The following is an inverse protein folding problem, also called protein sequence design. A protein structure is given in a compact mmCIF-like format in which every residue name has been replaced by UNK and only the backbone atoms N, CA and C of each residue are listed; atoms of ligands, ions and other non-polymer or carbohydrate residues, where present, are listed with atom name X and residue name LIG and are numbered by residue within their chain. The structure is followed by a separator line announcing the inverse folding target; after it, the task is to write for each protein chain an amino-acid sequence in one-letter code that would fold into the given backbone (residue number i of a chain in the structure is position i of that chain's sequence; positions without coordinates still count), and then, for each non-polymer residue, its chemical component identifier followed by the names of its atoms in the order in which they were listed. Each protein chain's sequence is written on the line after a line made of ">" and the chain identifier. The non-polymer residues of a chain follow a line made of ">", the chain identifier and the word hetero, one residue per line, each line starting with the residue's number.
data_IF_966248429417
#
_entry.id   IF_966248429417
#
_cell.length_a   1.000
_cell.length_b   1.000
_cell.length_c   1.000
_cell.angle_alpha   90.00
_cell.angle_beta   90.00
_cell.angle_gamma   90.00
#
_symmetry.space_group_name_H-M   'P 1'
#
loop_
_entity.id
_entity.type
_entity.pdbx_description
1 polymer ?
#
# COMPACT_ATOMS: atom_id res chain seq x y z
N UNK A 1 13.05 5.05 8.22
CA UNK A 1 13.22 4.22 7.53
C UNK A 1 12.30 3.05 7.19
N UNK A 2 11.93 2.30 5.97
CA UNK A 2 11.03 1.41 5.65
C UNK A 2 11.91 -0.13 5.44
N UNK A 3 11.27 -1.35 6.14
CA UNK A 3 11.52 -2.51 6.13
C UNK A 3 10.37 -3.06 5.10
N UNK A 4 11.09 -4.29 4.97
CA UNK A 4 9.97 -4.74 3.75
C UNK A 4 10.19 -6.70 3.89
N UNK A 5 9.01 -7.12 4.46
CA UNK A 5 8.91 -8.53 4.18
C UNK A 5 9.35 -9.32 2.53
N UNK A 6 8.66 -8.64 1.58
CA UNK A 6 8.52 -9.24 0.02
C UNK A 6 8.35 -7.71 -0.75
N UNK A 7 9.03 -7.69 -1.68
CA UNK A 7 8.78 -7.30 -2.51
C UNK A 7 9.02 -7.94 -4.64
N UNK A 8 7.90 -7.43 -4.76
CA UNK A 8 7.25 -8.64 -6.25
C UNK A 8 6.19 -7.55 -7.01
N UNK A 9 6.60 -8.47 -8.44
CA UNK A 9 5.25 -7.88 -9.08
C UNK A 9 3.97 -8.49 -8.88
N UNK A 10 2.51 -7.46 -8.79
CA UNK A 10 1.40 -7.96 -8.66
C UNK A 10 0.21 -7.07 -9.45
N UNK A 11 -0.66 -8.20 -9.70
CA UNK A 11 -1.53 -7.39 -10.72
C UNK A 11 -3.09 -7.61 -9.74
N UNK A 12 -3.73 -7.56 -8.96
CA UNK A 12 -5.11 -7.74 -8.84
C UNK A 12 -5.32 -6.50 -7.81
N UNK A 13 -4.00 -6.44 -7.05
CA UNK A 13 -4.13 -5.39 -5.56
C UNK A 13 -4.70 -4.11 -5.65
N UNK A 14 -4.24 -3.65 -6.95
CA UNK A 14 -4.71 -1.87 -7.67
C UNK A 14 -5.29 -2.34 -8.90
N UNK A 15 -6.82 -2.53 -9.13
CA UNK A 15 -7.69 -3.14 -10.28
C UNK A 15 -7.04 -2.13 -11.41
N UNK A 16 -6.36 -3.25 -12.38
CA UNK A 16 -5.92 -2.44 -13.47
C UNK A 16 -4.94 -2.36 -13.94
N UNK A 17 -3.87 -2.06 -12.81
CA UNK A 17 -2.41 -1.67 -13.23
C UNK A 17 -1.35 -2.83 -12.75
N UNK A 18 -0.71 -2.72 -13.30
CA UNK A 18 1.03 -4.20 -12.91
C UNK A 18 1.87 -3.36 -11.73
N UNK A 19 1.66 -3.86 -10.56
CA UNK A 19 1.81 -2.99 -9.70
C UNK A 19 3.10 -3.85 -8.64
N UNK A 20 4.75 -2.69 -8.13
CA UNK A 20 5.62 -3.65 -7.52
C UNK A 20 4.89 -2.65 -6.24
N UNK A 21 4.97 -4.29 -5.76
CA UNK A 21 4.28 -4.36 -3.91
C UNK A 21 5.34 -4.46 -3.35
N UNK A 22 5.48 -3.63 -2.25
CA UNK A 22 6.28 -3.47 -1.25
C UNK A 22 5.36 -4.01 0.38
N UNK A 23 5.63 -4.98 0.60
CA UNK A 23 5.05 -5.69 1.63
C UNK A 23 5.82 -5.17 2.86
N UNK A 24 5.37 -4.19 3.78
CA UNK A 24 6.12 -3.42 4.76
C UNK A 24 6.29 -4.12 6.21
N UNK A 25 6.99 -4.35 6.80
CA UNK A 25 7.01 -5.13 8.23
C UNK A 25 6.83 -3.67 9.79
N UNK A 26 5.93 -4.06 10.62
CA UNK A 26 6.07 -3.35 11.50
C UNK A 26 4.91 -2.46 11.63
N UNK A 27 3.62 -3.12 11.69
CA UNK A 27 2.79 -3.29 12.43
C UNK A 27 1.58 -2.83 13.62
N UNK A 28 1.71 -1.29 14.05
CA UNK A 28 1.41 -1.53 15.24
C UNK A 28 -0.10 -2.63 15.80
N UNK A 29 -0.79 -2.13 14.99
CA UNK A 29 -2.41 -2.21 14.81
C UNK A 29 -2.61 -3.35 15.40
N UNK A 30 -2.17 -4.45 15.15
CA UNK A 30 -2.02 -5.62 15.44
C UNK A 30 -3.37 -6.22 15.22
N UNK A 31 -5.03 -6.20 14.30
CA UNK A 31 -5.82 -6.13 14.08
C UNK A 31 -6.22 -7.67 14.33
N UNK A 32 -7.14 -7.81 15.07
CA UNK A 32 -7.88 -9.09 15.54
C UNK A 32 -8.21 -10.42 14.14
N UNK A 33 -7.44 -11.57 13.93
CA UNK A 33 -7.56 -12.23 12.76
C UNK A 33 -6.95 -11.52 11.68
N UNK A 34 -5.89 -10.78 11.96
CA UNK A 34 -4.66 -10.02 10.63
C UNK A 34 -4.53 -11.32 9.62
N UNK A 35 -5.09 -11.26 8.31
CA UNK A 35 -4.16 -12.31 7.09
C UNK A 35 -3.04 -12.04 7.29
N UNK A 36 -1.69 -10.99 7.94
CA UNK A 36 -0.03 -11.19 7.63
C UNK A 36 0.27 -10.42 9.00
N UNK A 37 -0.12 -11.20 10.40
CA UNK A 37 0.27 -11.24 11.22
C UNK A 37 2.04 -11.14 11.35
N UNK A 38 2.79 -11.91 10.53
CA UNK A 38 4.01 -11.87 10.26
C UNK A 38 5.05 -10.35 10.29
N UNK A 39 4.16 -9.70 9.13
CA UNK A 39 4.36 -8.56 9.54
C UNK A 39 4.27 -7.50 10.74
N UNK A 40 3.96 -8.12 11.62
CA UNK A 40 3.56 -6.86 12.69
C UNK A 40 4.78 -6.76 13.54
N UNK A 41 6.02 -7.30 13.81
CA UNK A 41 7.50 -7.02 14.57
C UNK A 41 8.08 -5.43 13.52
N UNK A 42 8.46 -4.82 13.80
CA UNK A 42 9.10 -3.65 13.22
C UNK A 42 10.70 -3.99 13.11
N UNK A 43 11.16 -4.02 12.25
CA UNK A 43 12.90 -4.14 11.42
C UNK A 43 13.12 -5.34 11.02
N UNK A 44 11.20 -6.58 11.08
CA UNK A 44 11.94 -7.57 10.11
C UNK A 44 12.08 -7.57 8.70
N UNK A 45 12.56 -8.52 8.52
CA UNK A 45 12.79 -8.44 6.88
C UNK A 45 14.03 -7.68 6.42
N UNK A 46 13.63 -6.99 5.01
CA UNK A 46 14.96 -6.00 4.33
C UNK A 46 15.10 -4.59 4.74
N UNK A 47 15.62 -3.87 5.14
CA UNK A 47 15.31 -2.07 4.59
C UNK A 47 15.64 -1.76 3.64
N UNK A 48 14.47 -1.37 3.01
CA UNK A 48 14.01 -0.45 1.34
C UNK A 48 14.99 0.40 1.31
N UNK A 49 16.36 0.43 1.19
CA UNK A 49 17.24 1.28 0.78
C UNK A 49 16.95 1.84 -0.77
N UNK A 50 17.28 3.08 -1.37
CA UNK A 50 16.99 4.21 -2.62
C UNK A 50 17.62 3.02 -3.61
N UNK A 51 19.06 2.86 -3.31
CA UNK A 51 19.42 1.60 -4.12
C UNK A 51 18.67 0.73 -4.55
N UNK A 52 18.14 -0.26 -3.69
CA UNK A 52 17.40 -1.33 -3.87
C UNK A 52 15.59 -1.47 -4.70
N UNK A 53 15.43 -0.06 -3.93
CA UNK A 53 14.06 0.74 -4.41
C UNK A 53 14.13 0.34 -6.36
N UNK A 54 15.47 1.91 -6.66
CA UNK A 54 15.31 2.19 -7.67
C UNK A 54 15.54 0.84 -8.69
N UNK A 55 16.79 0.21 -7.61
CA UNK A 55 16.75 -0.81 -8.86
C UNK A 55 15.57 -2.21 -9.22
N UNK A 56 14.86 -1.96 -8.61
CA UNK A 56 13.39 -2.62 -8.55
C UNK A 56 12.61 -2.04 -9.84
N UNK A 57 12.78 -1.10 -9.50
CA UNK A 57 11.78 0.01 -10.22
C UNK A 57 12.37 -0.17 -12.24
N UNK A 58 13.60 -0.19 -12.04
CA UNK A 58 14.47 0.20 -13.00
C UNK A 58 14.47 -1.24 -13.61
N UNK A 59 14.61 -2.59 -13.11
CA UNK A 59 14.35 -3.60 -13.35
C UNK A 59 13.13 -4.25 -14.19
N UNK A 60 12.27 -3.62 -13.93
CA UNK A 60 10.65 -4.14 -14.01
C UNK A 60 10.36 -2.39 -15.19
N UNK A 61 10.54 -1.80 -15.47
CA UNK A 61 10.82 -0.69 -16.33
C UNK A 61 9.81 -1.19 -17.93
N UNK A 62 9.17 0.27 -17.78
CA UNK A 62 8.27 -0.21 -18.70
C UNK A 62 7.09 -1.49 -18.92
N UNK A 63 7.01 -2.25 -17.85
CA UNK A 63 6.23 -2.75 -17.64
C UNK A 63 5.34 -2.48 -15.98
N UNK A 64 5.54 -1.63 -14.83
CA UNK A 64 5.01 -1.35 -14.36
C UNK A 64 4.15 0.10 -14.58
N UNK A 65 3.53 0.27 -14.32
CA UNK A 65 2.55 1.14 -14.40
C UNK A 65 1.59 1.97 -12.88
N UNK A 66 2.02 1.05 -11.46
CA UNK A 66 1.93 1.23 -10.06
C UNK A 66 2.92 0.74 -9.30
N UNK A 67 3.36 1.67 -8.09
CA UNK A 67 3.77 1.11 -6.84
C UNK A 67 2.81 1.19 -6.07
N UNK A 68 2.88 0.26 -5.48
CA UNK A 68 1.77 -0.35 -3.93
C UNK A 68 2.83 -0.14 -2.82
N UNK A 69 2.47 0.37 -1.89
CA UNK A 69 3.04 -0.09 -0.16
C UNK A 69 1.41 -0.65 0.43
N UNK A 70 1.95 -1.49 1.01
CA UNK A 70 0.80 -2.69 1.97
C UNK A 70 1.20 -3.68 2.71
N UNK A 71 0.68 -3.99 3.72
CA UNK A 71 1.40 -4.52 4.78
C UNK A 71 1.86 -3.92 6.40
N UNK A 72 1.98 -4.04 6.84
CA UNK A 72 2.46 -3.09 8.04
C UNK A 72 2.59 -1.82 8.05
N UNK A 73 2.68 -0.69 9.03
CA UNK A 73 2.49 0.22 8.89
C UNK A 73 3.83 0.97 9.08
N UNK A 74 3.55 2.28 8.34
CA UNK A 74 4.84 2.74 7.61
C UNK A 74 5.21 4.00 8.40
N UNK A 75 6.48 4.60 8.63
CA UNK A 75 6.81 5.88 8.82
C UNK A 75 6.89 7.19 7.76
N UNK A 76 6.45 8.03 7.77
CA UNK A 76 5.37 8.94 7.02
C UNK A 76 6.76 9.70 5.85
N UNK A 77 8.04 10.10 6.55
CA UNK A 77 9.05 10.40 5.72
C UNK A 77 9.13 9.89 5.35
N UNK A 78 9.89 8.58 5.29
CA UNK A 78 10.40 7.36 4.64
C UNK A 78 9.15 7.33 3.51
N UNK A 79 7.98 7.04 4.00
CA UNK A 79 7.24 6.92 2.99
C UNK A 79 7.12 7.93 2.07
N UNK A 80 6.59 8.82 2.25
CA UNK A 80 6.59 10.38 1.54
C UNK A 80 7.79 10.15 0.45
N UNK A 81 8.88 9.81 0.95
CA UNK A 81 10.12 9.86 0.17
C UNK A 81 10.25 8.90 -1.08
N UNK A 82 9.97 7.94 -0.49
CA UNK A 82 9.64 6.52 -1.73
C UNK A 82 8.93 6.92 -2.49
N UNK A 83 7.51 7.53 -2.61
CA UNK A 83 6.23 7.53 -3.39
C UNK A 83 7.04 8.88 -4.23
N UNK A 84 7.22 9.57 -3.97
CA UNK A 84 8.21 10.84 -4.65
C UNK A 84 9.48 9.99 -5.54
N UNK A 85 9.82 8.95 -5.37
CA UNK A 85 10.53 8.29 -6.24
C UNK A 85 9.49 7.40 -7.06
N UNK A 86 8.63 6.98 -6.79
CA UNK A 86 7.87 5.98 -7.67
C UNK A 86 7.28 6.99 -8.79
N UNK A 87 6.80 8.55 -8.36
CA UNK A 87 6.00 9.36 -9.38
C UNK A 87 7.40 9.93 -10.55
N UNK A 88 8.48 10.05 -9.82
CA UNK A 88 9.70 10.84 -10.97
C UNK A 88 9.61 9.87 -11.70
N UNK A 89 9.12 8.08 -11.85
CA UNK A 89 9.51 7.24 -12.84
C UNK A 89 8.03 7.49 -13.77
N UNK A 90 7.22 8.36 -12.80
CA UNK A 90 5.69 8.83 -14.16
C UNK A 90 4.97 7.25 -13.74
N UNK A 91 5.06 6.27 -12.51
CA UNK A 91 4.54 5.64 -11.80
C UNK A 91 2.79 6.10 -10.80
N UNK A 92 1.77 5.56 -11.09
CA UNK A 92 0.57 5.55 -10.19
C UNK A 92 1.12 5.29 -8.44
N UNK A 93 0.50 5.35 -7.75
CA UNK A 93 1.25 5.17 -6.44
C UNK A 93 -0.14 5.04 -5.50
N UNK A 94 -0.03 3.73 -4.36
CA UNK A 94 -1.07 3.56 -4.15
C UNK A 94 -0.41 2.57 -2.63
N UNK A 95 -1.37 3.30 -1.31
CA UNK A 95 -1.44 2.74 0.01
C UNK A 95 -2.09 2.29 0.08
N UNK A 96 -1.40 1.05 1.22
CA UNK A 96 -2.67 0.28 1.50
C UNK A 96 -2.46 0.86 3.24
N UNK A 97 -3.89 0.70 4.36
CA UNK A 97 -3.48 1.23 6.01
C UNK A 97 -4.65 0.39 6.34
N UNK A 98 -4.21 0.35 7.75
CA UNK A 98 -5.15 -0.07 8.66
C UNK A 98 -5.94 1.30 9.19
N UNK A 99 -5.27 2.17 8.72
CA UNK A 99 -5.88 3.39 9.44
C UNK A 99 -7.40 3.53 9.17
N UNK A 100 -8.29 4.35 9.52
CA UNK A 100 -8.84 5.30 8.67
C UNK A 100 -8.59 6.39 7.70
N UNK A 101 -9.42 6.97 6.92
CA UNK A 101 -9.34 7.88 6.30
C UNK A 101 -8.47 9.39 6.88
N UNK A 102 -9.46 9.30 7.85
CA UNK A 102 -8.80 10.75 8.67
C UNK A 102 -7.68 10.84 9.11
N UNK A 103 -7.27 9.95 9.37
CA UNK A 103 -6.18 9.60 10.54
C UNK A 103 -4.53 9.79 9.64
N UNK A 104 -4.92 9.08 8.26
CA UNK A 104 -3.73 9.39 7.03
C UNK A 104 -3.54 10.87 6.73
N UNK A 105 -1.76 11.18 7.15
CA UNK A 105 -1.72 12.19 7.08
C UNK A 105 -1.83 12.98 6.31
N UNK A 106 -2.40 14.21 5.07
CA UNK A 106 -2.36 14.76 4.59
C UNK A 106 -1.02 15.03 3.30
N UNK A 107 0.08 15.07 4.23
CA UNK A 107 1.23 15.14 3.27
C UNK A 107 1.60 13.45 1.95
N UNK A 108 0.79 12.62 3.13
CA UNK A 108 0.83 11.36 2.11
C UNK A 108 0.26 11.12 1.37
N UNK A 109 -1.27 11.49 1.78
CA UNK A 109 -2.11 11.46 0.75
C UNK A 109 -2.20 12.41 -0.85
N UNK A 110 -1.15 13.39 -0.59
CA UNK A 110 -0.73 14.64 -1.61
C UNK A 110 -0.03 13.64 -2.68
N UNK A 111 0.77 12.50 -2.38
CA UNK A 111 1.72 11.76 -3.30
C UNK A 111 1.14 10.61 -4.13
N UNK A 112 -0.54 10.38 -3.14
CA UNK A 112 -0.39 9.19 -3.74
C UNK A 112 -2.08 9.20 -4.91
N UNK A 113 -1.92 7.95 -5.52
CA UNK A 113 -3.11 7.61 -6.47
C UNK A 113 -4.22 7.40 -5.64
N UNK A 114 -4.15 5.91 -5.34
CA UNK A 114 -5.19 5.61 -4.89
C UNK A 114 -4.37 5.28 -3.35
N UNK A 115 -5.71 5.13 -2.10
CA UNK A 115 -5.56 4.68 -0.75
C UNK A 115 -6.12 3.79 -0.53
N UNK A 116 -5.94 2.81 0.50
CA UNK A 116 -7.03 1.89 0.65
C UNK A 116 -6.88 2.06 2.04
N UNK A 117 -8.42 2.54 3.21
CA UNK A 117 -8.23 2.48 4.57
C UNK A 117 -9.38 1.73 5.07
N UNK A 118 -8.95 1.74 6.87
CA UNK A 118 -9.80 0.86 7.18
C UNK A 118 -9.79 -0.41 7.87
N UNK A 119 -9.51 -0.47 9.37
CA UNK A 119 -8.65 -1.94 9.86
C UNK A 119 -9.54 -2.96 9.67
N UNK A 120 -8.48 -4.19 9.53
CA UNK A 120 -9.45 -5.93 9.38
C UNK A 120 -10.29 -5.86 10.20
N UNK A 121 -11.37 -5.83 10.08
CA UNK A 121 -12.07 -6.78 10.59
C UNK A 121 -12.99 -7.94 10.05
N UNK A 122 -12.47 -9.06 10.50
CA UNK A 122 -13.11 -10.81 10.15
C UNK A 122 -14.26 -10.86 10.09
N UNK A 123 -15.69 -10.33 10.82
CA UNK A 123 -16.89 -10.17 10.52
C UNK A 123 -16.96 -9.40 9.34
N UNK A 124 -16.60 -8.62 8.68
CA UNK A 124 -16.95 -7.73 7.78
C UNK A 124 -16.26 -8.18 6.24
N UNK A 125 -14.94 -9.04 6.46
CA UNK A 125 -14.51 -9.09 5.23
C UNK A 125 -13.72 -7.93 4.51
N UNK A 126 -12.66 -8.45 3.63
CA UNK A 126 -12.08 -7.31 2.96
C UNK A 126 -12.52 -6.77 1.26
N UNK A 127 -11.79 -5.97 0.60
CA UNK A 127 -12.50 -4.88 -0.53
C UNK A 127 -13.57 -6.16 -1.80
N UNK A 128 -13.52 -7.26 -1.46
CA UNK A 128 -14.28 -8.18 -2.33
C UNK A 128 -15.92 -8.48 -1.72
N UNK A 129 -15.54 -8.39 -0.65
CA UNK A 129 -17.55 -8.13 0.59
C UNK A 129 -18.27 -7.02 0.53
N UNK A 130 -19.42 -7.19 0.37
CA UNK A 130 -20.19 -5.68 0.07
C UNK A 130 -20.30 -5.32 1.18
N UNK A 131 -19.94 -6.26 2.39
CA UNK A 131 -20.16 -5.51 4.23
C UNK A 131 -18.92 -4.82 4.72
N UNK A 132 -17.97 -5.24 3.83
CA UNK A 132 -16.91 -4.64 4.66
C UNK A 132 -16.70 -2.69 4.94
N UNK A 133 -16.13 -2.52 5.78
CA UNK A 133 -15.82 -1.32 6.44
C UNK A 133 -14.25 -0.45 5.53
N UNK A 134 -14.00 -1.34 4.62
CA UNK A 134 -12.56 -0.91 4.33
C UNK A 134 -12.65 -0.26 2.83
N UNK A 135 -12.28 0.79 2.36
CA UNK A 135 -12.79 1.80 1.32
C UNK A 135 -11.40 1.91 0.53
N UNK A 136 -11.49 1.67 -0.94
CA UNK A 136 -10.69 1.77 -1.92
C UNK A 136 -10.84 3.31 -2.84
N UNK A 137 -10.10 4.06 -3.06
CA UNK A 137 -10.42 5.46 -2.71
C UNK A 137 -9.26 5.91 -4.01
N UNK A 138 -10.13 6.82 -4.65
CA UNK A 138 -9.59 7.79 -5.80
C UNK A 138 -9.21 9.25 -5.24
N UNK A 139 -7.99 9.61 -4.88
CA UNK A 139 -7.85 10.64 -3.74
C UNK A 139 -8.18 11.62 -4.27
N UNK A 140 -7.40 11.85 -5.71
CA UNK A 140 -7.86 13.29 -6.70
C UNK A 140 -9.52 13.60 -6.73
N UNK A 141 -10.04 12.72 -5.91
CA UNK A 141 -11.73 12.33 -6.45
C UNK A 141 -12.73 12.40 -5.09
N UNK A 142 -11.83 11.73 -4.46
CA UNK A 142 -12.69 11.43 -3.14
C UNK A 142 -14.12 10.07 -3.53
N UNK A 143 -13.81 9.50 -4.59
CA UNK A 143 -14.63 8.54 -5.03
C UNK A 143 -14.37 7.22 -4.43
N UNK A 144 -15.04 6.08 -4.06
CA UNK A 144 -15.08 4.89 -3.49
C UNK A 144 -14.98 4.25 -4.62
N UNK A 145 -14.12 3.50 -4.60
CA UNK A 145 -13.86 2.56 -5.93
C UNK A 145 -13.93 0.88 -5.73
N UNK A 146 -14.68 0.38 -4.37
CA UNK A 146 -14.55 -1.10 -4.13
C UNK A 146 -15.65 -1.68 -5.02
N UNK A 147 -16.54 -1.18 -5.67
CA UNK A 147 -17.06 -1.97 -7.15
C UNK A 147 -16.09 -2.57 -7.92
N UNK A 148 -14.66 -2.11 -7.99
CA UNK A 148 -13.63 -2.96 -8.66
C UNK A 148 -13.22 -3.96 -8.58
N UNK A 149 -13.44 -4.38 -7.00
CA UNK A 149 -13.04 -5.81 -6.40
C UNK A 149 -14.23 -6.59 -6.70
N UNK A 150 -15.67 -6.83 -6.71
CA UNK A 150 -16.73 -7.37 -7.04
C UNK A 150 -16.04 -8.06 -8.13
N UNK A 151 -16.46 -9.13 -7.28
CA UNK A 151 -16.69 -10.61 -8.52
C UNK A 151 -18.27 -10.62 -8.98
#
# INVERSE_FOLDING_TARGET
>A
MIYYSDLQVVLQEVPGEISLCVSVTGCPLRCKGCHSPFLWKKGTGSALTDEVFVAALERYKNMLSCVLFMGGEWEAEALIHKLQIARSYSLHTCLYTGLIEEEVPPAIKQELTWLKTGPWIASLGGLSCPTTNQRFIKVSTGEVLNKLFYK
#
